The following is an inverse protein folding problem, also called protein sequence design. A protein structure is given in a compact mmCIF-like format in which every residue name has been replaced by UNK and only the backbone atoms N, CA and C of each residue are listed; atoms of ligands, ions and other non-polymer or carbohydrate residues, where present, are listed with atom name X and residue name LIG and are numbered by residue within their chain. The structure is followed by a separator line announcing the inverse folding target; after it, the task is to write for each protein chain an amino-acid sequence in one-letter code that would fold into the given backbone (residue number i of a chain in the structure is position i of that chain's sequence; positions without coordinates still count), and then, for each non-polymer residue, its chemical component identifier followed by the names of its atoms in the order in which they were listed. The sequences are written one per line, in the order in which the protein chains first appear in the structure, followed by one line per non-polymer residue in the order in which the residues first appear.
data_IF_880881851101
#
_entry.id   IF_880881851101
#
_cell.length_a   1.000
_cell.length_b   1.000
_cell.length_c   1.000
_cell.angle_alpha   90.00
_cell.angle_beta   90.00
_cell.angle_gamma   90.00
#
_symmetry.space_group_name_H-M   'P 1'
#
loop_
_entity.id
_entity.type
_entity.pdbx_description
1 polymer ?
#
# COMPACT_ATOMS: atom_id res chain seq x y z
N UNK A 1 23.97 -37.88 9.53
CA UNK A 1 23.82 -37.07 9.17
C UNK A 1 22.57 -36.59 8.97
N UNK A 2 21.55 -36.30 9.47
CA UNK A 2 20.19 -35.79 9.38
C UNK A 2 19.54 -34.91 9.27
N UNK A 3 19.54 -34.50 7.54
CA UNK A 3 19.05 -33.23 6.90
C UNK A 3 17.46 -33.07 7.40
N UNK A 4 17.37 -32.07 8.16
CA UNK A 4 15.92 -31.67 8.29
C UNK A 4 15.64 -30.74 7.03
N UNK A 5 14.47 -31.17 6.48
CA UNK A 5 13.74 -30.26 5.44
C UNK A 5 13.02 -28.91 6.02
N UNK A 6 13.35 -27.97 6.14
CA UNK A 6 12.53 -26.94 7.02
C UNK A 6 11.57 -26.30 5.58
N UNK A 7 9.92 -26.40 5.69
CA UNK A 7 9.22 -26.24 4.71
C UNK A 7 8.49 -25.05 5.27
N UNK A 8 8.94 -24.03 4.89
CA UNK A 8 8.51 -22.77 4.53
C UNK A 8 7.07 -22.65 4.05
N UNK A 9 6.38 -22.56 4.98
CA UNK A 9 4.52 -21.79 4.81
C UNK A 9 4.26 -20.73 4.48
N UNK A 10 4.17 -20.24 3.42
CA UNK A 10 4.01 -19.07 3.21
C UNK A 10 2.62 -18.43 3.47
N UNK A 11 2.22 -18.17 4.88
CA UNK A 11 0.83 -17.44 5.45
C UNK A 11 0.56 -16.40 4.75
N UNK A 12 -0.53 -16.92 3.54
CA UNK A 12 -1.57 -15.67 2.85
C UNK A 12 -1.98 -14.49 4.03
N UNK A 13 -1.00 -13.08 3.30
CA UNK A 13 -1.76 -12.42 4.22
C UNK A 13 -3.30 -11.34 3.94
N UNK A 14 -4.06 -11.66 4.88
CA UNK A 14 -5.40 -10.94 4.83
C UNK A 14 -5.15 -9.89 4.45
N UNK A 15 -5.16 -9.38 3.57
CA UNK A 15 -5.27 -7.97 3.08
C UNK A 15 -6.81 -7.58 3.57
N UNK A 16 -6.67 -6.39 4.24
CA UNK A 16 -8.28 -5.53 4.70
C UNK A 16 -8.41 -5.50 3.25
N UNK A 17 -9.52 -5.69 2.65
CA UNK A 17 -9.96 -4.61 1.86
C UNK A 17 -10.34 -2.88 2.00
N UNK A 18 -9.72 -2.38 0.95
CA UNK A 18 -10.12 -0.95 1.74
C UNK A 18 -11.88 -0.68 0.97
N UNK A 19 -12.49 0.24 1.94
CA UNK A 19 -14.24 0.88 1.96
C UNK A 19 -14.16 1.18 0.36
N UNK A 20 -15.70 0.64 0.24
CA UNK A 20 -15.91 1.19 -1.34
C UNK A 20 -16.59 2.23 -0.95
N UNK A 21 -16.75 3.44 -1.49
CA UNK A 21 -17.84 4.51 -1.11
C UNK A 21 -18.68 4.05 -2.31
N UNK A 22 -19.95 4.48 -1.13
CA UNK A 22 -21.36 3.81 -2.36
C UNK A 22 -22.00 5.48 -3.05
N UNK A 23 -21.32 6.39 -2.87
CA UNK A 23 -21.88 7.89 -2.84
C UNK A 23 -21.47 8.09 -3.94
N UNK A 24 -19.58 7.91 -4.02
CA UNK A 24 -19.03 8.00 -5.27
C UNK A 24 -19.79 8.17 -6.78
N UNK A 25 -19.35 8.45 -8.26
CA UNK A 25 -20.22 8.16 -9.29
C UNK A 25 -19.29 6.67 -9.79
N UNK A 26 -19.85 5.92 -10.53
CA UNK A 26 -19.62 5.11 -10.85
C UNK A 26 -18.43 5.48 -12.33
N UNK A 27 -17.48 4.99 -12.62
CA UNK A 27 -17.05 5.16 -13.96
C UNK A 27 -17.32 4.14 -14.81
N UNK A 28 -16.73 5.13 -15.90
CA UNK A 28 -17.46 4.50 -17.19
C UNK A 28 -16.79 2.90 -17.42
N UNK A 29 -17.58 2.61 -18.09
CA UNK A 29 -16.93 0.71 -18.62
C UNK A 29 -16.19 1.16 -19.64
N UNK A 30 -14.82 0.59 -20.03
CA UNK A 30 -13.87 0.73 -20.73
C UNK A 30 -14.05 0.46 -21.98
N UNK A 31 -13.83 0.44 -23.46
CA UNK A 31 -14.02 0.26 -24.51
C UNK A 31 -14.16 -1.75 -24.55
N UNK A 32 -13.27 -1.86 -24.24
CA UNK A 32 -13.24 -3.72 -24.00
C UNK A 32 -14.54 -4.30 -22.94
N UNK A 33 -14.85 -3.48 -22.12
CA UNK A 33 -15.74 -4.20 -21.09
C UNK A 33 -16.79 -3.67 -21.33
N UNK A 34 -17.08 -2.53 -22.26
CA UNK A 34 -18.62 -2.23 -22.71
C UNK A 34 -19.18 -3.32 -23.80
N UNK A 35 -17.70 -3.67 -24.87
CA UNK A 35 -17.77 -4.52 -25.90
C UNK A 35 -18.61 -5.90 -25.13
N UNK A 36 -17.71 -6.46 -24.38
CA UNK A 36 -17.85 -7.70 -23.39
C UNK A 36 -19.19 -7.81 -22.71
N UNK A 37 -19.63 -6.85 -22.30
CA UNK A 37 -20.79 -7.16 -21.67
C UNK A 37 -21.92 -6.90 -22.24
N UNK A 38 -21.79 -6.27 -23.80
CA UNK A 38 -22.73 -6.56 -24.98
C UNK A 38 -22.51 -7.64 -25.58
N UNK A 39 -21.37 -7.96 -26.19
CA UNK A 39 -21.55 -9.54 -26.75
C UNK A 39 -22.09 -10.93 -25.46
N UNK A 40 -22.18 -10.22 -24.05
CA UNK A 40 -22.48 -11.43 -23.48
C UNK A 40 -24.28 -10.85 -23.27
N UNK A 41 -24.62 -10.20 -23.61
CA UNK A 41 -25.97 -9.88 -23.48
C UNK A 41 -26.54 -10.46 -25.28
N UNK A 42 -25.98 -10.49 -25.56
CA UNK A 42 -26.11 -10.49 -26.90
C UNK A 42 -26.25 -12.32 -27.51
N UNK A 43 -24.87 -12.90 -26.92
CA UNK A 43 -24.85 -14.32 -26.80
C UNK A 43 -24.63 -15.14 -25.50
N UNK A 44 -25.98 -15.62 -24.88
CA UNK A 44 -25.81 -16.51 -23.78
C UNK A 44 -25.06 -17.44 -23.57
N UNK A 45 -24.65 -18.24 -25.11
CA UNK A 45 -23.50 -19.38 -24.74
C UNK A 45 -22.30 -18.52 -24.46
N UNK A 46 -21.79 -17.28 -24.45
CA UNK A 46 -20.69 -16.72 -23.98
C UNK A 46 -20.42 -16.17 -22.55
N UNK A 47 -22.35 -15.97 -21.83
CA UNK A 47 -22.16 -15.75 -20.62
C UNK A 47 -22.72 -17.19 -19.68
N UNK A 48 -22.66 -18.09 -20.55
CA UNK A 48 -22.41 -19.58 -19.68
C UNK A 48 -21.46 -20.32 -19.50
N UNK A 49 -20.09 -20.25 -20.18
CA UNK A 49 -18.72 -20.36 -20.00
C UNK A 49 -18.22 -19.61 -18.67
N UNK A 50 -17.13 -20.66 -18.21
CA UNK A 50 -16.56 -19.74 -17.01
C UNK A 50 -15.75 -19.01 -17.36
N UNK A 51 -15.37 -17.86 -16.50
CA UNK A 51 -14.79 -16.75 -16.65
C UNK A 51 -13.88 -16.57 -17.51
N UNK A 52 -12.58 -17.28 -16.73
CA UNK A 52 -11.50 -17.33 -17.53
C UNK A 52 -11.74 -17.56 -19.53
N UNK A 53 -12.89 -18.61 -19.54
CA UNK A 53 -12.90 -19.01 -20.96
C UNK A 53 -13.79 -17.73 -22.24
N UNK A 54 -14.34 -16.85 -20.98
CA UNK A 54 -15.55 -15.87 -21.71
C UNK A 54 -14.11 -14.77 -22.17
N UNK A 55 -13.08 -14.80 -21.52
CA UNK A 55 -12.27 -13.87 -22.07
C UNK A 55 -11.34 -13.84 -22.78
N UNK A 56 -11.31 -14.56 -23.28
CA UNK A 56 -10.46 -15.89 -24.45
C UNK A 56 -11.49 -15.11 -25.94
N UNK A 57 -12.69 -15.86 -25.95
CA UNK A 57 -13.94 -15.71 -26.89
C UNK A 57 -13.60 -13.93 -27.32
N UNK A 58 -13.81 -13.04 -26.24
CA UNK A 58 -14.30 -11.75 -26.25
C UNK A 58 -13.16 -11.26 -26.66
N UNK A 59 -11.73 -11.56 -26.11
CA UNK A 59 -10.35 -11.22 -27.10
C UNK A 59 -10.62 -11.51 -28.49
N UNK A 60 -10.66 -12.56 -28.76
CA UNK A 60 -10.35 -12.37 -29.94
C UNK A 60 -11.36 -11.95 -31.30
N UNK A 61 -12.72 -11.95 -30.96
CA UNK A 61 -13.45 -11.31 -31.30
C UNK A 61 -13.44 -9.86 -31.11
N UNK A 62 -12.88 -9.18 -30.21
CA UNK A 62 -12.20 -7.97 -29.75
C UNK A 62 -11.64 -7.79 -31.09
N UNK A 63 -10.40 -8.30 -31.29
CA UNK A 63 -9.33 -8.10 -32.03
C UNK A 63 -9.41 -8.30 -33.57
N UNK A 64 -10.61 -9.06 -33.98
CA UNK A 64 -11.18 -8.99 -34.79
C UNK A 64 -12.07 -8.13 -35.60
N UNK A 65 -12.56 -7.33 -34.43
CA UNK A 65 -13.34 -6.43 -34.47
C UNK A 65 -12.31 -5.34 -35.89
N UNK A 66 -13.96 -4.78 -36.79
CA UNK A 66 -13.92 -3.74 -37.46
C UNK A 66 -12.62 -2.29 -36.55
N UNK A 67 -11.85 -1.62 -36.86
CA UNK A 67 -11.48 -0.44 -36.06
C UNK A 67 -12.31 0.87 -36.16
N UNK A 68 -12.94 1.15 -37.31
CA UNK A 68 -14.50 2.15 -37.23
C UNK A 68 -15.08 1.37 -35.92
N UNK A 69 -15.72 0.27 -35.97
CA UNK A 69 -16.17 -0.23 -34.92
C UNK A 69 -15.41 -0.04 -33.36
N UNK A 70 -14.42 -0.18 -33.42
CA UNK A 70 -13.82 -0.11 -32.12
C UNK A 70 -13.62 1.83 -31.71
N UNK A 71 -13.60 2.24 -32.85
CA UNK A 71 -13.70 3.87 -32.59
C UNK A 71 -15.30 4.32 -32.52
N UNK A 72 -15.83 3.98 -32.65
CA UNK A 72 -17.17 4.43 -31.97
C UNK A 72 -17.28 4.01 -30.94
N UNK A 73 -16.73 2.93 -30.36
CA UNK A 73 -17.48 2.35 -28.84
C UNK A 73 -16.09 3.26 -28.25
N UNK A 74 -14.56 3.82 -28.86
CA UNK A 74 -14.24 4.45 -28.02
C UNK A 74 -14.39 6.10 -27.84
N UNK A 75 -14.93 6.57 -28.84
CA UNK A 75 -15.83 7.87 -28.57
C UNK A 75 -16.92 7.87 -27.80
N UNK A 76 -17.75 6.60 -27.88
CA UNK A 76 -19.00 6.75 -26.44
C UNK A 76 -18.36 6.57 -24.86
N UNK A 77 -16.95 6.00 -24.90
CA UNK A 77 -16.43 6.00 -23.72
C UNK A 77 -16.32 7.24 -23.04
N UNK A 78 -15.41 7.79 -24.39
CA UNK A 78 -14.72 9.04 -23.84
C UNK A 78 -15.78 10.17 -23.81
N UNK A 79 -17.15 9.95 -24.38
CA UNK A 79 -18.18 11.20 -23.63
C UNK A 79 -18.54 10.80 -22.79
N UNK A 80 -19.18 9.41 -22.11
CA UNK A 80 -19.37 9.03 -20.53
C UNK A 80 -17.90 9.33 -19.47
N UNK A 81 -17.20 8.79 -19.87
CA UNK A 81 -15.58 9.30 -19.34
C UNK A 81 -15.24 11.15 -18.79
N UNK A 82 -16.14 12.29 -20.09
CA UNK A 82 -16.03 13.38 -20.06
C UNK A 82 -17.31 13.70 -18.49
N UNK A 83 -18.44 13.23 -18.60
CA UNK A 83 -19.31 13.14 -17.64
C UNK A 83 -19.58 12.75 -16.57
N UNK A 84 -18.59 11.92 -16.26
CA UNK A 84 -18.16 10.82 -14.97
C UNK A 84 -17.03 11.98 -14.59
N UNK A 85 -16.38 12.89 -15.18
CA UNK A 85 -15.42 13.48 -14.74
C UNK A 85 -15.80 14.65 -13.81
N UNK A 86 -16.92 15.30 -14.68
CA UNK A 86 -18.15 16.03 -13.98
C UNK A 86 -18.72 15.98 -12.49
N UNK A 87 -19.29 15.21 -12.78
CA UNK A 87 -20.03 14.56 -11.74
C UNK A 87 -18.88 13.85 -10.65
N UNK A 88 -17.67 13.55 -10.80
CA UNK A 88 -16.42 13.51 -9.74
C UNK A 88 -15.64 14.86 -9.35
N UNK A 89 -16.02 15.78 -9.95
CA UNK A 89 -15.71 16.55 -9.41
C UNK A 89 -16.75 17.48 -8.91
N UNK A 90 -17.73 17.61 -8.55
CA UNK A 90 -19.18 17.60 -8.12
C UNK A 90 -19.16 17.26 -6.83
N UNK A 91 -18.78 15.68 -7.04
CA UNK A 91 -18.88 14.68 -5.91
C UNK A 91 -17.65 15.21 -4.99
N UNK A 92 -16.35 15.58 -5.10
CA UNK A 92 -15.53 15.97 -4.42
C UNK A 92 -15.91 17.12 -3.68
N UNK A 93 -16.86 18.11 -4.18
CA UNK A 93 -16.56 19.06 -3.58
C UNK A 93 -18.36 18.83 -2.07
N UNK A 94 -18.62 17.72 -1.78
CA UNK A 94 -19.75 17.07 -0.96
C UNK A 94 -19.29 16.69 -0.14
N UNK A 95 -20.23 16.82 1.20
CA UNK A 95 -19.40 16.36 2.57
C UNK A 95 -19.23 15.02 2.40
N UNK A 96 -20.38 14.17 1.52
CA UNK A 96 -20.18 12.50 1.93
C UNK A 96 -18.56 12.46 1.47
N UNK A 97 -18.04 12.81 0.35
CA UNK A 97 -16.51 13.06 -0.23
C UNK A 97 -15.91 13.13 1.27
N UNK A 98 -16.12 14.06 2.06
CA UNK A 98 -15.50 14.56 3.04
C UNK A 98 -15.21 13.32 3.85
N UNK A 99 -16.46 12.97 4.39
CA UNK A 99 -16.55 12.33 5.60
C UNK A 99 -16.36 10.74 5.45
N UNK A 100 -16.12 10.59 3.54
CA UNK A 100 -15.49 8.99 3.29
C UNK A 100 -13.96 9.21 3.64
N UNK A 101 -13.76 10.31 2.98
CA UNK A 101 -11.64 10.62 3.38
C UNK A 101 -11.68 10.47 4.55
N UNK A 102 -12.52 10.99 5.51
CA UNK A 102 -11.80 10.93 6.85
C UNK A 102 -11.86 9.67 7.63
N UNK A 103 -13.35 8.70 7.32
CA UNK A 103 -13.13 8.07 7.10
C UNK A 103 -11.95 6.86 6.54
N UNK A 104 -11.71 7.10 5.78
CA UNK A 104 -10.29 6.43 5.13
C UNK A 104 -8.78 6.56 5.81
N UNK A 105 -9.09 7.98 6.19
CA UNK A 105 -7.57 8.61 6.65
C UNK A 105 -8.07 7.78 8.43
N UNK A 106 -9.08 7.68 9.02
CA UNK A 106 -9.13 6.88 10.10
C UNK A 106 -8.85 5.32 10.09
N UNK A 107 -9.14 4.87 9.30
CA UNK A 107 -8.96 3.51 9.30
C UNK A 107 -7.05 2.84 8.57
N UNK A 108 -6.68 4.54 7.97
CA UNK A 108 -5.41 3.95 8.07
C UNK A 108 -4.61 4.78 8.92
N UNK A 109 -5.08 5.62 9.67
CA UNK A 109 -4.75 5.38 11.19
C UNK A 109 -4.79 4.55 12.60
N UNK A 110 -6.01 4.21 12.30
CA UNK A 110 -6.07 2.56 13.36
C UNK A 110 -5.55 1.37 12.71
N UNK A 111 -4.89 1.93 11.72
CA UNK A 111 -3.68 0.68 11.37
C UNK A 111 -2.75 1.44 12.16
N UNK A 112 -2.97 0.98 14.16
CA UNK A 112 -2.12 1.56 14.55
C UNK A 112 -0.56 1.73 13.99
N UNK A 113 0.00 2.70 13.92
CA UNK A 113 1.66 2.43 13.81
C UNK A 113 2.12 1.98 15.09
N UNK A 114 2.07 0.40 14.57
CA UNK A 114 3.00 -0.77 15.81
C UNK A 114 4.16 -0.09 15.64
N UNK A 115 4.80 0.64 17.00
CA UNK A 115 5.91 0.69 17.19
C UNK A 115 7.12 0.34 16.87
N UNK A 116 7.46 0.80 15.96
CA UNK A 116 8.64 -0.35 15.43
C UNK A 116 9.85 -0.45 16.70
N UNK A 117 9.99 -1.38 17.30
CA UNK A 117 10.71 -1.89 18.28
C UNK A 117 11.85 -0.44 17.89
N UNK A 118 12.65 0.00 18.76
CA UNK A 118 14.19 -0.07 18.64
C UNK A 118 14.97 -1.08 18.56
N UNK A 119 16.01 -0.46 17.88
CA UNK A 119 17.24 -1.04 17.79
C UNK A 119 18.34 -0.52 18.66
N UNK A 120 19.08 -1.28 19.09
CA UNK A 120 20.42 -0.65 19.51
C UNK A 120 21.16 0.23 19.04
N UNK A 121 21.10 -0.18 17.15
CA UNK A 121 21.62 0.81 16.82
C UNK A 121 20.81 2.16 16.48
N UNK A 122 19.68 1.87 16.86
CA UNK A 122 18.81 3.80 16.50
C UNK A 122 19.42 4.15 18.03
N UNK A 123 19.94 3.21 19.23
CA UNK A 123 20.11 4.22 20.45
C UNK A 123 20.92 4.88 20.21
N UNK A 124 22.25 3.92 19.94
CA UNK A 124 23.57 4.60 19.40
C UNK A 124 23.69 5.82 18.38
N UNK A 125 22.88 5.53 17.30
CA UNK A 125 22.37 6.83 16.60
C UNK A 125 22.16 8.01 16.90
N UNK A 126 21.33 7.92 17.69
CA UNK A 126 20.96 8.87 18.26
C UNK A 126 21.73 10.24 19.01
N UNK A 127 22.65 8.76 19.97
CA UNK A 127 23.47 9.79 21.05
C UNK A 127 25.01 10.01 20.12
N UNK A 128 25.18 9.22 19.01
CA UNK A 128 26.48 9.59 18.07
C UNK A 128 25.77 10.66 17.23
N UNK A 129 24.96 10.72 16.84
CA UNK A 129 25.00 12.19 15.73
C UNK A 129 25.45 13.38 16.39
N UNK A 130 24.85 13.46 17.33
CA UNK A 130 24.85 15.23 18.02
C UNK A 130 26.41 15.30 18.14
N UNK A 131 27.29 14.33 18.59
CA UNK A 131 28.20 14.41 18.91
C UNK A 131 29.73 14.36 17.63
N UNK A 132 29.28 13.76 16.49
CA UNK A 132 29.91 13.39 15.15
C UNK A 132 29.81 14.80 14.27
N UNK A 133 28.34 15.53 14.29
CA UNK A 133 27.87 16.67 13.61
C UNK A 133 28.75 17.24 14.35
N UNK A 134 28.62 17.65 15.58
CA UNK A 134 29.66 18.72 16.18
C UNK A 134 31.05 19.04 16.19
N UNK A 135 31.64 17.91 15.57
CA UNK A 135 32.92 17.30 15.80
C UNK A 135 33.49 17.99 13.96
N UNK A 136 32.61 17.07 13.12
CA UNK A 136 32.32 17.16 11.68
C UNK A 136 31.96 18.51 11.19
N UNK A 137 32.10 19.68 11.83
CA UNK A 137 31.31 21.06 11.52
C UNK A 137 31.49 20.98 10.04
N UNK A 138 30.61 21.08 9.23
CA UNK A 138 30.51 21.72 7.67
C UNK A 138 30.33 20.00 7.00
N UNK A 139 30.48 18.75 7.18
CA UNK A 139 29.85 17.70 6.68
C UNK A 139 28.01 17.52 6.39
N UNK A 140 27.83 17.18 5.72
CA UNK A 140 26.32 16.38 5.53
C UNK A 140 25.90 16.05 5.86
N UNK A 141 25.11 15.79 6.07
CA UNK A 141 24.11 14.78 7.00
C UNK A 141 24.50 13.42 6.62
N UNK A 142 24.81 13.28 5.49
CA UNK A 142 24.74 11.67 4.44
C UNK A 142 26.11 11.16 4.94
N UNK A 143 27.23 12.18 4.94
CA UNK A 143 28.91 11.63 5.47
C UNK A 143 28.84 11.12 6.71
N UNK A 144 27.93 12.24 7.26
CA UNK A 144 27.91 11.62 9.38
C UNK A 144 27.06 10.76 9.62
N UNK A 145 25.94 10.18 8.65
CA UNK A 145 25.57 9.05 8.79
C UNK A 145 26.47 8.10 8.44
N UNK A 146 27.25 7.68 7.62
CA UNK A 146 28.75 7.06 6.80
C UNK A 146 29.31 6.64 7.81
N UNK A 147 29.99 7.70 8.87
CA UNK A 147 30.72 7.51 10.03
C UNK A 147 29.95 6.57 10.54
N UNK A 148 28.98 7.06 11.43
CA UNK A 148 27.97 6.38 12.38
C UNK A 148 27.91 5.11 11.65
N UNK A 149 27.39 4.99 10.82
CA UNK A 149 27.28 2.98 10.26
C UNK A 149 28.56 2.17 11.01
N UNK A 150 29.72 3.16 10.52
CA UNK A 150 30.75 2.85 9.81
C UNK A 150 30.99 2.04 11.69
N UNK A 151 30.89 3.38 12.37
CA UNK A 151 31.41 3.09 13.67
C UNK A 151 30.53 2.09 14.47
N UNK A 152 29.58 2.02 14.03
CA UNK A 152 28.34 0.82 14.87
C UNK A 152 29.18 -0.55 14.57
N UNK A 153 29.50 -0.58 13.23
CA UNK A 153 30.49 -1.93 12.92
C UNK A 153 31.72 -2.44 13.67
N UNK A 154 32.65 -1.51 14.31
CA UNK A 154 33.76 -1.55 15.09
C UNK A 154 33.74 -1.42 16.31
N UNK A 155 32.45 -1.12 16.89
CA UNK A 155 32.24 -0.99 18.17
C UNK A 155 32.35 -2.25 19.24
N UNK A 156 33.09 -2.41 20.11
CA UNK A 156 33.33 -3.48 20.79
C UNK A 156 31.81 -3.54 21.23
N UNK A 157 31.89 -5.76 21.69
CA UNK A 157 30.49 -6.08 22.08
C UNK A 157 29.97 -5.58 23.22
N UNK A 158 30.89 -4.85 24.42
CA UNK A 158 30.57 -5.23 25.46
C UNK A 158 29.44 -3.56 25.54
N UNK A 159 29.98 -2.30 24.59
CA UNK A 159 29.29 -1.27 24.51
C UNK A 159 28.32 -1.47 23.86
N UNK A 160 28.36 -2.42 22.57
CA UNK A 160 26.92 -2.86 21.71
C UNK A 160 25.99 -3.40 23.18
N UNK A 161 26.16 -3.87 23.84
CA UNK A 161 25.89 -4.38 25.05
C UNK A 161 24.36 -3.91 25.85
N UNK A 162 25.22 -2.88 26.58
CA UNK A 162 24.43 -1.35 26.84
C UNK A 162 23.31 -0.89 25.52
N UNK A 163 24.02 -0.70 24.33
CA UNK A 163 22.57 -0.37 23.35
C UNK A 163 21.63 -0.98 23.24
N UNK A 164 21.96 -2.67 23.40
CA UNK A 164 20.99 -3.40 23.25
C UNK A 164 19.67 -3.68 24.44
N UNK A 165 20.81 -3.24 25.85
CA UNK A 165 19.79 -3.36 26.92
C UNK A 165 19.20 -2.13 27.05
N UNK A 166 19.37 -0.93 26.30
CA UNK A 166 19.08 0.68 26.54
C UNK A 166 17.11 0.63 25.79
N UNK A 167 18.16 -0.32 24.30
CA UNK A 167 17.05 -0.44 23.38
C UNK A 167 15.65 -1.43 23.69
N UNK A 168 16.24 -3.08 24.29
CA UNK A 168 15.47 -3.22 25.23
C UNK A 168 14.23 -3.04 26.22
N UNK A 169 14.89 -2.01 27.45
CA UNK A 169 14.38 -0.94 28.17
C UNK A 169 12.72 0.09 27.36
N UNK A 170 13.62 0.28 26.44
CA UNK A 170 12.76 1.45 25.91
C UNK A 170 11.44 0.50 25.26
N UNK A 171 11.90 -0.19 24.56
CA UNK A 171 10.51 -1.42 23.71
C UNK A 171 9.95 -1.82 25.04
N UNK A 172 10.43 -2.32 26.21
CA UNK A 172 9.82 -2.49 27.37
C UNK A 172 8.47 -1.47 28.01
N UNK A 173 8.92 -0.47 28.14
CA UNK A 173 8.20 0.48 28.46
C UNK A 173 7.79 1.00 27.30
N UNK A 174 7.39 1.35 26.14
CA UNK A 174 6.66 1.29 24.91
C UNK A 174 5.14 0.04 25.16
N UNK A 175 5.50 -0.78 25.53
CA UNK A 175 4.84 -1.91 25.65
C UNK A 175 3.75 -2.01 26.39
N UNK A 176 4.42 -1.41 27.92
CA UNK A 176 3.63 -0.94 28.85
C UNK A 176 2.87 0.39 28.83
N UNK A 177 2.71 1.38 28.41
CA UNK A 177 2.62 2.72 28.18
C UNK A 177 1.29 2.08 27.24
N UNK A 178 1.67 1.55 25.79
CA UNK A 178 0.63 0.95 25.25
C UNK A 178 -0.48 -0.39 25.74
N UNK A 179 -0.40 -0.98 26.95
CA UNK A 179 -1.40 -1.53 27.52
C UNK A 179 -1.62 -0.72 28.55
N UNK A 180 -1.27 0.34 29.05
CA UNK A 180 -1.86 1.09 29.96
C UNK A 180 -3.25 1.76 29.01
N UNK A 181 -2.64 2.59 28.23
CA UNK A 181 -3.66 3.53 27.16
C UNK A 181 -4.92 2.58 26.32
N UNK A 182 -5.00 1.25 26.55
CA UNK A 182 -5.87 0.28 26.11
C UNK A 182 -6.63 0.12 27.44
N UNK A 183 -6.68 -0.12 28.52
CA UNK A 183 -7.39 -0.19 29.83
C UNK A 183 -8.06 0.41 30.23
N UNK A 184 -8.02 2.12 29.89
CA UNK A 184 -8.54 3.23 30.01
C UNK A 184 -9.99 3.82 29.00
#
# INVERSE_FOLDING_TARGET
MSSATNVRTTKKRATVKRPKDKNAPKPPLTPYLRFGAQQRAADPTISALPVGKQGKVLAEMWAKLAEEAKEEIKKEYNKDRQLYEKELEEYKKTDEYKTFQDTLKSLSNVKEKKSKKQSAYNEYYKEQYGIIAKENKGFEMKDVTAIIVKNWKEIDDETKKIYIDRANKINEANKENKKAESDD
#
